data_IF_565208888090
#
_entry.id   IF_565208888090
#
_cell.length_a   1.000
_cell.length_b   1.000
_cell.length_c   1.000
_cell.angle_alpha   90.00
_cell.angle_beta   90.00
_cell.angle_gamma   90.00
#
_symmetry.space_group_name_H-M   'P 1'
#
loop_
_entity.id
_entity.type
_entity.pdbx_description
1 polymer ?
#
# COMPACT_ATOMS: atom_id res chain seq x y z
N UNK A 1 -18.26 22.51 3.52
CA UNK A 1 -17.38 22.08 3.70
C UNK A 1 -17.18 21.76 5.29
N UNK A 2 -18.65 22.02 6.48
CA UNK A 2 -18.76 22.27 7.47
C UNK A 2 -19.74 21.20 8.24
N UNK A 3 -20.58 20.62 7.25
CA UNK A 3 -21.22 19.34 7.58
C UNK A 3 -19.80 18.18 8.10
N UNK A 4 -18.52 17.69 7.51
CA UNK A 4 -17.55 17.15 7.33
C UNK A 4 -16.84 17.46 8.40
N UNK A 5 -16.74 18.42 9.03
CA UNK A 5 -16.29 18.66 10.10
C UNK A 5 -16.99 18.22 11.70
N UNK A 6 -18.16 18.11 11.20
CA UNK A 6 -19.22 17.69 12.23
C UNK A 6 -18.67 16.33 12.66
N UNK A 7 -18.93 15.77 11.54
CA UNK A 7 -18.67 14.26 11.40
C UNK A 7 -17.10 13.44 11.90
N UNK A 8 -16.39 14.82 11.58
CA UNK A 8 -14.56 14.29 12.32
C UNK A 8 -14.34 14.95 13.46
N UNK A 9 -15.42 15.90 14.59
CA UNK A 9 -15.16 16.35 15.42
C UNK A 9 -14.63 14.87 16.74
N UNK A 10 -13.67 14.83 17.34
CA UNK A 10 -13.42 14.20 18.37
C UNK A 10 -14.32 14.56 19.32
N UNK A 11 -14.85 13.81 20.54
CA UNK A 11 -15.59 13.91 21.95
C UNK A 11 -14.36 14.39 22.52
N UNK A 12 -15.02 15.14 23.92
CA UNK A 12 -13.55 15.14 25.03
C UNK A 12 -12.91 14.28 25.41
N UNK A 13 -13.99 13.16 26.00
CA UNK A 13 -13.27 11.36 26.09
C UNK A 13 -12.39 11.36 25.10
N UNK A 14 -12.48 10.97 23.84
CA UNK A 14 -11.86 10.28 22.64
C UNK A 14 -10.52 11.04 22.77
N UNK A 15 -10.69 12.62 22.68
CA UNK A 15 -9.70 13.43 22.69
C UNK A 15 -8.40 13.80 23.83
N UNK A 16 -9.11 13.18 24.88
CA UNK A 16 -8.08 13.03 26.36
C UNK A 16 -7.64 11.22 25.94
N UNK A 17 -8.21 10.82 25.64
CA UNK A 17 -7.57 9.56 25.71
C UNK A 17 -6.69 9.28 24.30
N UNK A 18 -6.68 10.21 23.54
CA UNK A 18 -5.47 10.32 22.38
C UNK A 18 -4.50 11.15 23.29
N UNK A 19 -4.72 12.04 23.98
CA UNK A 19 -3.85 12.97 24.53
C UNK A 19 -2.82 12.00 25.93
N UNK A 20 -3.21 11.11 26.45
CA UNK A 20 -2.80 10.35 26.97
C UNK A 20 -1.30 9.28 26.89
N UNK A 21 -1.74 9.22 25.24
CA UNK A 21 -0.95 8.11 24.42
C UNK A 21 0.69 9.22 24.17
N UNK A 22 1.56 8.28 24.38
CA UNK A 22 2.90 8.53 24.74
C UNK A 22 3.46 7.86 22.97
N UNK A 23 3.19 9.02 22.46
CA UNK A 23 3.58 8.40 20.71
C UNK A 23 5.08 9.37 20.83
N UNK A 24 6.55 7.92 20.82
CA UNK A 24 7.41 9.04 20.34
C UNK A 24 7.34 9.69 19.03
N UNK A 25 7.76 10.36 18.62
CA UNK A 25 7.52 10.84 16.99
C UNK A 25 8.63 10.14 16.25
N UNK A 26 8.35 9.07 15.47
CA UNK A 26 8.47 8.61 13.91
C UNK A 26 9.53 9.29 13.63
N UNK A 27 11.08 9.34 13.07
CA UNK A 27 11.91 10.17 12.40
C UNK A 27 11.55 9.68 11.35
N UNK A 28 10.84 9.69 10.14
CA UNK A 28 10.77 9.60 8.83
C UNK A 28 12.42 9.67 8.02
N UNK A 29 12.74 7.85 7.48
CA UNK A 29 14.08 7.84 7.44
C UNK A 29 15.03 7.29 7.81
N UNK A 30 14.94 7.24 9.24
CA UNK A 30 15.77 7.32 10.07
C UNK A 30 15.02 5.73 11.37
N UNK A 31 14.04 5.85 11.29
CA UNK A 31 13.31 4.97 12.08
C UNK A 31 12.68 4.16 11.34
N UNK A 32 12.25 2.96 11.18
CA UNK A 32 11.32 2.42 10.70
C UNK A 32 9.61 2.44 11.35
N UNK A 33 8.72 2.96 10.92
CA UNK A 33 7.88 3.17 11.66
C UNK A 33 6.86 1.09 11.21
N UNK A 34 6.15 1.23 12.50
CA UNK A 34 4.97 0.12 12.38
C UNK A 34 4.92 0.12 10.75
N UNK A 35 4.15 0.72 9.79
CA UNK A 35 3.58 0.59 8.54
C UNK A 35 4.48 0.06 7.64
N UNK A 36 5.92 0.60 8.14
CA UNK A 36 6.81 0.87 7.11
C UNK A 36 7.43 -1.03 6.87
N UNK A 37 7.26 -1.24 8.55
CA UNK A 37 7.68 -2.79 8.10
C UNK A 37 6.66 -3.69 7.98
N UNK A 38 5.60 -3.26 8.31
CA UNK A 38 4.15 -4.23 7.97
C UNK A 38 4.67 -4.51 6.60
N UNK A 39 4.44 -3.51 5.56
CA UNK A 39 4.01 -3.23 4.34
C UNK A 39 5.62 -3.67 3.25
N UNK A 40 6.43 -3.11 3.80
CA UNK A 40 7.65 -4.05 3.10
C UNK A 40 8.32 -5.33 3.19
N UNK A 41 7.35 -5.61 4.67
CA UNK A 41 7.52 -7.24 5.22
C UNK A 41 6.88 -8.69 3.81
N UNK A 42 7.38 -8.71 2.97
CA UNK A 42 6.97 -9.36 1.97
C UNK A 42 7.09 -9.20 0.58
N UNK A 43 7.78 -8.31 0.28
CA UNK A 43 7.70 -7.41 -0.85
C UNK A 43 8.77 -7.51 -1.26
N UNK A 44 9.69 -8.37 -2.47
CA UNK A 44 10.53 -8.37 -2.90
C UNK A 44 10.87 -8.06 -4.27
N UNK A 45 11.80 -7.12 -4.75
CA UNK A 45 12.02 -6.01 -5.69
C UNK A 45 12.43 -7.62 -6.66
N UNK A 46 11.99 -7.38 -8.38
CA UNK A 46 12.35 -8.52 -8.74
C UNK A 46 13.20 -7.68 -9.65
N UNK A 47 12.45 -6.55 -10.46
CA UNK A 47 13.31 -5.46 -11.38
C UNK A 47 13.37 -3.85 -11.28
N UNK A 48 13.90 -2.78 -11.51
CA UNK A 48 13.52 -1.92 -11.50
C UNK A 48 14.25 -1.36 -12.54
N UNK A 49 13.78 0.13 -13.27
CA UNK A 49 14.18 0.26 -14.17
C UNK A 49 13.67 1.70 -14.27
N UNK A 50 13.98 2.60 -15.16
CA UNK A 50 13.36 4.26 -14.94
C UNK A 50 11.88 4.14 -15.49
N UNK A 51 10.78 3.99 -14.78
CA UNK A 51 9.14 4.16 -15.13
C UNK A 51 8.62 2.96 -15.24
N UNK A 52 9.17 1.56 -14.33
CA UNK A 52 8.92 0.61 -14.37
C UNK A 52 9.56 -0.15 -13.27
N UNK A 53 8.76 -0.84 -12.52
CA UNK A 53 8.92 -1.69 -11.11
C UNK A 53 8.23 -2.81 -11.00
N UNK A 54 8.81 -3.84 -11.17
CA UNK A 54 8.57 -5.30 -10.76
C UNK A 54 8.47 -5.73 -8.98
N UNK A 55 7.48 -6.35 -8.13
CA UNK A 55 8.29 -7.16 -7.41
C UNK A 55 6.95 -7.80 -7.11
N UNK A 56 7.68 -9.05 -6.42
CA UNK A 56 6.92 -10.18 -5.77
C UNK A 56 6.64 -9.86 -4.81
N UNK A 57 5.07 -10.06 -3.94
CA UNK A 57 4.41 -10.16 -2.34
C UNK A 57 4.40 -11.16 -2.50
N UNK A 58 4.65 -11.80 -1.10
CA UNK A 58 4.23 -13.12 -0.50
C UNK A 58 3.21 -12.39 0.00
N UNK A 59 1.76 -13.10 0.62
CA UNK A 59 0.54 -12.57 0.91
C UNK A 59 0.77 -13.04 2.66
N UNK A 60 1.12 -11.81 3.64
CA UNK A 60 0.88 -12.49 4.81
C UNK A 60 -0.36 -13.24 5.50
N UNK A 61 -0.41 -14.04 6.18
CA UNK A 61 -2.20 -14.49 6.72
C UNK A 61 -2.73 -13.49 7.06
N UNK A 62 -2.20 -12.19 8.01
CA UNK A 62 -3.28 -11.57 7.77
C UNK A 62 -3.89 -10.48 6.91
N UNK A 63 -3.43 -10.38 6.20
CA UNK A 63 -3.89 -9.62 4.80
C UNK A 63 -4.93 -10.58 3.91
N UNK A 64 -4.65 -12.06 3.86
CA UNK A 64 -5.67 -13.56 3.56
C UNK A 64 -6.71 -13.22 4.27
N UNK A 65 -7.85 -12.42 3.28
CA UNK A 65 -9.41 -12.29 3.59
C UNK A 65 -9.54 -14.27 3.64
N UNK A 66 -10.53 -14.68 5.35
CA UNK A 66 -10.57 -15.88 4.64
C UNK A 66 -12.13 -16.02 4.75
N UNK A 67 -12.16 -15.71 3.12
CA UNK A 67 -13.41 -16.42 2.57
C UNK A 67 -14.32 -17.33 2.82
N UNK A 68 -14.88 -17.96 3.96
CA UNK A 68 -15.53 -19.26 3.85
C UNK A 68 -16.86 -19.10 3.95
N UNK A 69 -17.01 -19.69 2.80
CA UNK A 69 -18.30 -19.64 1.87
C UNK A 69 -18.59 -21.31 2.06
N UNK A 70 -20.36 -21.53 2.55
CA UNK A 70 -20.30 -23.30 2.28
C UNK A 70 -20.23 -23.83 1.15
N UNK A 71 -20.60 -22.69 -0.14
CA UNK A 71 -20.64 -23.08 -1.17
C UNK A 71 -19.82 -23.35 -2.26
N UNK A 72 -18.52 -22.34 -1.83
CA UNK A 72 -17.44 -21.79 -2.93
C UNK A 72 -16.31 -22.40 -2.40
N UNK A 73 -15.54 -23.46 -3.22
CA UNK A 73 -14.69 -23.84 -2.95
C UNK A 73 -12.81 -23.21 -3.43
N UNK A 74 -13.48 -21.56 -2.95
CA UNK A 74 -12.22 -20.59 -3.07
C UNK A 74 -11.61 -21.17 -1.83
N UNK A 75 -10.58 -22.31 -1.88
CA UNK A 75 -9.46 -22.11 -0.52
C UNK A 75 -8.63 -21.03 -1.67
N UNK A 76 -8.78 -19.74 -0.85
CA UNK A 76 -7.30 -18.60 -1.06
C UNK A 76 -6.40 -19.14 -0.19
N UNK A 77 -5.62 -19.29 -1.10
CA UNK A 77 -4.38 -20.44 -0.42
C UNK A 77 -3.85 -19.73 0.00
N UNK A 78 -3.15 -20.05 1.93
CA UNK A 78 -2.72 -19.53 2.69
C UNK A 78 -1.00 -19.15 2.50
N UNK A 79 -0.58 -19.18 0.83
CA UNK A 79 0.17 -18.62 0.51
C UNK A 79 0.30 -18.47 -0.76
N UNK A 80 -0.97 -17.37 -0.93
CA UNK A 80 -0.72 -16.83 -2.49
C UNK A 80 0.53 -15.95 -2.99
N UNK A 81 1.36 -16.01 -3.66
CA UNK A 81 2.42 -14.99 -4.44
C UNK A 81 2.00 -14.05 -5.15
N UNK A 82 1.80 -12.71 -5.11
CA UNK A 82 1.18 -11.81 -5.86
C UNK A 82 2.77 -10.90 -6.69
N UNK A 83 2.21 -11.34 -8.31
CA UNK A 83 3.58 -10.30 -8.82
C UNK A 83 3.07 -9.06 -9.02
N UNK A 84 3.17 -8.12 -8.45
CA UNK A 84 2.79 -6.24 -8.42
C UNK A 84 3.80 -5.52 -9.75
N UNK A 85 3.64 -4.88 -10.56
CA UNK A 85 3.75 -4.52 -11.53
C UNK A 85 3.31 -2.69 -11.73
N UNK A 86 4.45 -2.21 -11.46
CA UNK A 86 4.15 -0.63 -11.55
C UNK A 86 4.55 -0.08 -12.53
N UNK A 87 3.94 0.94 -13.60
CA UNK A 87 4.18 1.74 -14.84
C UNK A 87 3.61 2.89 -14.69
N UNK A 88 4.47 3.93 -15.25
CA UNK A 88 4.39 5.14 -15.12
C UNK A 88 3.77 4.86 -16.91
N UNK A 89 2.67 6.21 -16.75
CA UNK A 89 1.79 6.28 -18.05
C UNK A 89 2.33 7.86 -18.62
N UNK A 90 2.62 8.51 -17.56
CA UNK A 90 3.06 10.08 -18.19
C UNK A 90 3.34 10.77 -17.06
N UNK A 91 4.47 11.59 -17.47
CA UNK A 91 5.05 13.18 -16.56
C UNK A 91 4.44 14.46 -16.98
N UNK A 92 3.97 15.15 -16.36
CA UNK A 92 3.41 16.82 -16.57
C UNK A 92 4.45 17.63 -15.48
N UNK A 93 5.19 17.92 -16.05
CA UNK A 93 5.66 19.04 -14.99
C UNK A 93 5.90 18.45 -13.82
N UNK A 94 5.51 18.19 -12.18
CA UNK A 94 6.13 17.40 -11.26
C UNK A 94 5.06 16.13 -10.89
N UNK A 95 4.31 15.76 -11.77
CA UNK A 95 3.38 15.13 -11.77
C UNK A 95 3.64 13.77 -12.57
N UNK A 96 3.39 12.89 -11.67
CA UNK A 96 3.52 11.81 -12.50
C UNK A 96 2.37 10.49 -12.22
N UNK A 97 1.46 10.33 -13.23
CA UNK A 97 0.59 9.33 -13.25
C UNK A 97 1.49 7.68 -13.38
N UNK A 98 0.80 6.91 -12.41
CA UNK A 98 1.61 5.67 -12.74
C UNK A 98 0.42 4.59 -12.47
N UNK A 99 0.66 3.27 -13.43
CA UNK A 99 -0.68 2.64 -13.10
C UNK A 99 -0.33 1.41 -12.60
N UNK A 100 -0.59 0.30 -11.39
CA UNK A 100 -0.41 -0.86 -10.86
C UNK A 100 -0.65 -1.55 -11.16
N UNK A 101 -0.48 -2.62 -11.44
CA UNK A 101 -1.09 -4.09 -11.57
C UNK A 101 -0.69 -5.34 -10.63
N UNK A 102 -1.66 -5.93 -10.24
CA UNK A 102 -1.22 -7.07 -9.37
C UNK A 102 -1.77 -8.38 -9.75
N UNK A 103 -1.02 -8.78 -10.02
CA UNK A 103 -1.72 -10.44 -10.63
C UNK A 103 -1.24 -11.47 -9.31
N UNK A 104 -2.14 -12.56 -9.20
CA UNK A 104 -1.89 -14.28 -9.12
C UNK A 104 -0.68 -14.87 -9.75
N UNK A 105 0.43 -15.17 -9.01
CA UNK A 105 1.69 -15.41 -9.73
C UNK A 105 1.39 -16.74 -10.19
N UNK A 106 0.75 -17.59 -9.56
CA UNK A 106 0.67 -19.16 -9.75
C UNK A 106 -0.51 -19.31 -11.10
N UNK A 107 -1.86 -18.34 -10.83
CA UNK A 107 -2.25 -18.78 -12.22
C UNK A 107 -2.09 -17.48 -13.16
N UNK A 108 -1.60 -16.20 -12.75
CA UNK A 108 -1.34 -15.02 -13.42
C UNK A 108 -2.57 -14.21 -14.26
N UNK A 109 -3.96 -14.23 -13.38
CA UNK A 109 -4.83 -13.83 -13.35
C UNK A 109 -4.56 -12.48 -12.51
N UNK A 110 -5.44 -11.32 -12.83
CA UNK A 110 -5.79 -10.08 -12.58
C UNK A 110 -6.70 -9.96 -11.88
N UNK A 111 -5.79 -9.46 -10.09
CA UNK A 111 -7.02 -9.66 -9.25
C UNK A 111 -6.99 -7.87 -9.01
N UNK A 112 -6.44 -7.15 -9.25
CA UNK A 112 -6.49 -5.85 -8.99
C UNK A 112 -5.96 -4.90 -9.41
N UNK A 113 -6.18 -3.55 -9.84
CA UNK A 113 -5.18 -2.71 -10.81
C UNK A 113 -5.74 -1.50 -10.07
N UNK A 114 -4.73 -0.55 -9.83
CA UNK A 114 -4.78 0.63 -9.21
C UNK A 114 -3.91 1.58 -10.07
N UNK A 115 -4.35 3.18 -9.53
CA UNK A 115 -3.65 4.05 -10.36
C UNK A 115 -2.99 4.85 -9.09
N UNK A 116 -1.99 5.37 -9.29
CA UNK A 116 -1.12 5.81 -8.01
C UNK A 116 -0.77 7.35 -9.04
N UNK A 117 -1.02 8.28 -8.13
CA UNK A 117 -0.27 9.61 -8.64
C UNK A 117 0.90 10.47 -8.00
N UNK A 118 2.10 10.77 -8.23
CA UNK A 118 3.45 11.16 -7.48
C UNK A 118 3.48 12.61 -7.86
N UNK A 119 3.11 13.23 -6.81
CA UNK A 119 3.69 14.64 -6.88
C UNK A 119 4.97 15.06 -6.32
N UNK A 120 6.26 15.16 -6.92
CA UNK A 120 7.18 15.57 -6.68
C UNK A 120 8.19 16.29 -7.69
N UNK A 121 8.88 17.14 -6.80
CA UNK A 121 9.94 18.44 -7.87
C UNK A 121 11.32 16.83 -8.04
N UNK A 122 10.95 16.78 -9.16
CA UNK A 122 12.74 16.48 -9.21
C UNK A 122 13.88 17.11 -9.28
N UNK A 123 14.13 17.51 -8.24
CA UNK A 123 15.44 17.67 -8.28
C UNK A 123 16.37 16.78 -8.38
N UNK A 124 16.53 15.78 -9.13
CA UNK A 124 17.60 15.00 -9.13
C UNK A 124 18.71 15.39 -10.01
N UNK A 125 19.78 15.79 -9.26
CA UNK A 125 21.25 15.92 -9.45
C UNK A 125 21.76 14.38 -9.27
N UNK A 126 21.37 13.83 -10.75
CA UNK A 126 22.34 12.71 -10.43
C UNK A 126 23.36 12.90 -11.74
#
# INVERSE_FOLDING_TARGET
>A
MDKAREFLELTKEESDSVSGLTIHPHRPGLDWSFYEDFSLRGIRLDRVEPGFVACTFKVPPRLAVRFRTPHSAIHGKLQDELEITSRVLGKKGGYAGTIVLMRNKATGDIIAEGRHSLFGRHASKL
#
